data_IF_885380001990
#
_entry.id   IF_885380001990
#
_cell.length_a   1.000
_cell.length_b   1.000
_cell.length_c   1.000
_cell.angle_alpha   90.00
_cell.angle_beta   90.00
_cell.angle_gamma   90.00
#
_symmetry.space_group_name_H-M   'P 1'
#
loop_
_entity.id
_entity.type
_entity.pdbx_description
1 polymer ?
#
# COMPACT_ATOMS: atom_id res chain seq x y z
N UNK A 1 -18.67 1.11 13.44
CA UNK A 1 -18.32 1.22 12.31
C UNK A 1 -18.05 -0.29 11.38
N UNK A 2 -19.47 -0.54 11.29
CA UNK A 2 -19.05 -2.23 10.32
C UNK A 2 -17.85 -1.95 9.17
N UNK A 3 -17.02 -3.09 8.56
CA UNK A 3 -15.95 -3.08 8.06
C UNK A 3 -17.02 -3.10 6.44
N UNK A 4 -16.39 -2.07 5.47
CA UNK A 4 -17.16 -1.73 4.12
C UNK A 4 -17.05 -3.05 3.50
N UNK A 5 -18.48 -3.43 2.91
CA UNK A 5 -18.56 -4.79 2.09
C UNK A 5 -17.84 -4.95 1.00
N UNK A 6 -16.68 -6.36 0.83
CA UNK A 6 -15.59 -6.10 -0.04
C UNK A 6 -16.42 -7.07 -1.34
N UNK A 7 -16.16 -5.37 -2.00
CA UNK A 7 -16.99 -5.38 -3.76
C UNK A 7 -16.11 -6.85 -4.64
N UNK A 8 -16.57 -6.93 -5.48
CA UNK A 8 -15.81 -8.26 -6.35
C UNK A 8 -14.46 -7.26 -7.05
N UNK A 9 -14.48 -6.33 -7.22
CA UNK A 9 -13.62 -5.40 -7.61
C UNK A 9 -12.17 -5.39 -6.70
N UNK A 10 -12.92 -4.92 -5.78
CA UNK A 10 -11.70 -5.20 -4.92
C UNK A 10 -10.98 -6.61 -4.46
N UNK A 11 -11.63 -7.73 -4.83
CA UNK A 11 -10.83 -8.87 -4.55
C UNK A 11 -10.61 -8.95 -5.72
N UNK A 12 -10.72 -8.74 -6.98
CA UNK A 12 -10.38 -8.89 -8.26
C UNK A 12 -8.48 -7.98 -7.96
N UNK A 13 -8.71 -6.91 -7.28
CA UNK A 13 -7.12 -6.15 -7.18
C UNK A 13 -6.18 -6.75 -6.04
N UNK A 14 -7.33 -7.83 -4.60
CA UNK A 14 -6.48 -8.67 -4.20
C UNK A 14 -6.17 -9.91 -4.42
N UNK A 15 -6.69 -10.66 -5.40
CA UNK A 15 -5.96 -11.32 -6.24
C UNK A 15 -4.28 -11.68 -6.63
N UNK A 16 -4.30 -10.30 -7.41
CA UNK A 16 -3.42 -9.59 -8.16
C UNK A 16 -1.82 -9.34 -7.53
N UNK A 17 -2.51 -8.79 -6.23
CA UNK A 17 -1.76 -8.99 -5.51
C UNK A 17 -1.21 -9.90 -4.53
N UNK A 18 -1.84 -10.96 -4.79
CA UNK A 18 -1.71 -12.28 -4.22
C UNK A 18 -0.76 -12.92 -5.53
N UNK A 19 -1.16 -12.77 -6.00
CA UNK A 19 -0.12 -13.39 -7.28
C UNK A 19 1.46 -12.87 -7.48
N UNK A 20 1.48 -11.32 -7.08
CA UNK A 20 2.23 -10.84 -6.64
C UNK A 20 3.71 -11.34 -5.81
N UNK A 21 2.45 -11.46 -4.62
CA UNK A 21 2.89 -12.17 -3.16
C UNK A 21 3.84 -13.71 -3.85
N UNK A 22 2.93 -14.71 -4.32
CA UNK A 22 3.31 -15.82 -5.29
C UNK A 22 4.82 -15.71 -6.15
N UNK A 23 4.70 -14.35 -6.69
CA UNK A 23 6.03 -14.30 -7.77
C UNK A 23 7.30 -14.10 -6.70
N UNK A 24 6.82 -12.91 -6.01
CA UNK A 24 8.24 -12.87 -4.97
C UNK A 24 8.27 -14.04 -4.00
N UNK A 25 7.87 -15.00 -3.43
CA UNK A 25 7.91 -16.14 -3.00
C UNK A 25 9.19 -17.11 -3.94
N UNK A 26 8.05 -17.31 -5.12
CA UNK A 26 9.32 -17.97 -6.15
C UNK A 26 10.25 -17.72 -6.96
N UNK A 27 11.11 -16.32 -6.58
CA UNK A 27 12.00 -15.95 -6.52
C UNK A 27 12.96 -15.98 -5.27
N UNK A 28 12.66 -16.20 -4.01
CA UNK A 28 13.37 -16.33 -2.86
C UNK A 28 13.36 -15.07 -2.08
N UNK A 29 12.24 -14.16 -2.29
CA UNK A 29 11.91 -13.10 -1.41
C UNK A 29 10.70 -13.33 -0.46
N UNK A 30 10.19 -12.53 0.64
CA UNK A 30 9.33 -12.81 1.60
C UNK A 30 8.00 -12.49 0.43
N UNK A 31 7.27 -13.20 0.75
CA UNK A 31 5.74 -12.87 -0.22
C UNK A 31 5.41 -12.24 0.36
N UNK A 32 5.05 -10.77 0.12
CA UNK A 32 4.31 -9.68 0.17
C UNK A 32 4.45 -8.66 -1.17
N UNK A 33 3.04 -8.20 -1.63
CA UNK A 33 2.45 -8.43 -2.93
C UNK A 33 1.79 -7.05 -2.33
N UNK A 34 1.58 -6.06 -3.19
CA UNK A 34 1.35 -5.45 -3.05
C UNK A 34 0.49 -3.93 -4.02
N UNK A 35 -0.82 -3.71 -4.25
CA UNK A 35 -1.48 -2.79 -5.56
C UNK A 35 -1.41 -1.25 -4.97
N UNK A 36 -1.51 -0.70 -5.54
CA UNK A 36 -1.61 1.07 -5.68
C UNK A 36 -3.21 1.23 -6.90
N UNK A 37 -4.39 1.41 -6.75
CA UNK A 37 -5.27 2.01 -7.51
C UNK A 37 -5.55 3.10 -7.40
N UNK A 38 -5.92 3.99 -8.17
CA UNK A 38 -6.38 5.47 -8.30
C UNK A 38 -7.24 5.20 -9.39
N UNK A 39 -8.58 5.77 -9.20
CA UNK A 39 -9.49 6.27 -10.08
C UNK A 39 -10.09 4.95 -11.13
N UNK A 40 -9.94 3.98 -10.62
CA UNK A 40 -10.10 2.25 -11.16
C UNK A 40 -8.86 1.55 -11.61
N UNK A 41 -8.00 2.41 -11.83
CA UNK A 41 -6.43 2.12 -12.60
C UNK A 41 -5.37 1.80 -11.66
N UNK A 42 -4.56 0.39 -12.24
CA UNK A 42 -3.33 0.28 -11.22
C UNK A 42 -2.68 1.25 -11.86
N UNK A 43 -1.72 2.21 -10.72
CA UNK A 43 -1.23 3.09 -10.59
C UNK A 43 -0.02 2.83 -10.03
N UNK A 44 0.31 1.24 -9.12
CA UNK A 44 1.61 1.07 -8.60
C UNK A 44 1.32 -0.45 -8.56
N UNK A 45 2.47 -1.06 -8.83
CA UNK A 45 2.50 -2.54 -8.36
C UNK A 45 4.01 -2.70 -7.27
N UNK A 46 3.93 -3.09 -6.58
CA UNK A 46 5.37 -4.22 -5.62
C UNK A 46 5.28 -4.93 -4.98
N UNK A 47 6.08 -5.89 -5.22
CA UNK A 47 6.56 -6.93 -4.66
C UNK A 47 7.47 -6.98 -3.57
N UNK A 48 8.34 -7.49 -2.29
CA UNK A 48 9.45 -7.49 -2.28
C UNK A 48 10.25 -7.71 -3.04
N UNK A 49 11.71 -6.98 -2.96
CA UNK A 49 13.12 -7.05 -3.75
C UNK A 49 14.13 -6.87 -3.09
N UNK A 50 14.09 -7.21 -1.93
CA UNK A 50 15.06 -6.91 -0.87
C UNK A 50 16.53 -7.89 -1.03
N UNK A 51 16.35 -8.94 -1.22
CA UNK A 51 17.22 -9.82 -1.74
C UNK A 51 17.51 -9.20 -3.15
N UNK A 52 17.14 -9.33 -4.42
CA UNK A 52 17.39 -8.80 -5.75
C UNK A 52 18.01 -7.78 -5.92
N UNK A 53 17.55 -6.54 -5.14
CA UNK A 53 18.14 -5.56 -5.08
C UNK A 53 19.30 -4.69 -3.79
N UNK A 54 19.16 -5.90 -2.85
CA UNK A 54 20.75 -5.52 -1.83
C UNK A 54 20.03 -4.63 -1.10
N UNK A 55 19.01 -4.17 -0.92
CA UNK A 55 18.32 -3.39 -0.49
C UNK A 55 17.31 -3.39 0.61
N UNK A 56 17.98 -3.50 1.83
CA UNK A 56 16.77 -3.66 2.75
C UNK A 56 15.47 -2.77 3.11
N UNK A 57 15.26 -1.62 2.22
CA UNK A 57 14.16 -1.00 2.02
C UNK A 57 12.90 -1.24 1.31
N UNK A 58 13.67 -1.92 0.09
CA UNK A 58 12.72 -2.39 -0.59
C UNK A 58 11.40 -3.23 -0.65
N UNK A 59 11.07 -2.78 0.19
CA UNK A 59 9.81 -3.77 0.54
C UNK A 59 8.31 -3.46 -0.80
N UNK A 60 7.69 -4.56 -0.82
CA UNK A 60 6.92 -4.25 -1.30
C UNK A 60 5.92 -2.54 -1.46
N UNK A 61 5.33 -2.03 -0.44
CA UNK A 61 4.78 -0.50 -0.93
C UNK A 61 6.06 0.32 -0.61
N UNK A 62 7.23 0.23 -0.74
CA UNK A 62 8.05 1.26 -0.78
C UNK A 62 8.44 1.24 -2.82
N UNK A 63 8.40 0.03 -3.31
CA UNK A 63 8.22 -0.68 -4.73
C UNK A 63 6.89 0.17 -5.52
N UNK A 64 6.24 -0.43 -4.91
CA UNK A 64 4.75 0.37 -5.49
C UNK A 64 4.66 1.98 -5.41
N UNK A 65 5.29 2.53 -4.55
CA UNK A 65 5.00 4.12 -4.45
C UNK A 65 5.82 4.58 -5.35
N UNK A 66 7.11 4.11 -5.81
CA UNK A 66 8.67 4.32 -6.79
C UNK A 66 7.24 4.61 -7.80
N UNK A 67 6.42 3.06 -8.62
CA UNK A 67 6.02 3.14 -9.70
C UNK A 67 4.79 4.39 -10.09
N UNK A 68 4.03 4.45 -8.42
CA UNK A 68 2.95 5.84 -8.53
C UNK A 68 3.70 6.87 -8.41
N UNK A 69 4.93 7.18 -8.66
CA UNK A 69 5.65 8.60 -8.66
C UNK A 69 5.69 8.47 -10.08
N UNK A 70 6.54 7.54 -10.82
CA UNK A 70 6.95 7.77 -12.19
C UNK A 70 5.54 7.71 -13.08
N UNK A 71 4.54 6.78 -12.80
CA UNK A 71 2.92 6.94 -13.18
C UNK A 71 2.55 8.87 -13.08
N UNK A 72 2.83 9.05 -12.46
CA UNK A 72 2.38 10.70 -11.76
C UNK A 72 2.96 11.60 -13.00
N UNK A 73 4.85 10.90 -13.09
CA UNK A 73 5.59 12.30 -13.79
C UNK A 73 4.91 11.96 -15.34
N UNK A 74 5.02 10.33 -15.84
CA UNK A 74 4.31 9.99 -16.83
C UNK A 74 3.26 10.85 -17.48
N UNK A 75 2.04 11.16 -16.79
CA UNK A 75 0.53 11.59 -16.70
C UNK A 75 0.37 13.08 -16.62
N UNK A 76 1.81 13.33 -16.27
CA UNK A 76 1.50 15.49 -15.96
C UNK A 76 0.75 15.16 -14.56
N UNK A 77 0.79 14.18 -14.05
CA UNK A 77 -0.25 14.89 -12.66
C UNK A 77 0.59 14.86 -11.53
N UNK A 78 -0.07 15.64 -10.26
CA UNK A 78 0.91 15.89 -9.16
C UNK A 78 0.30 14.53 -8.05
N UNK A 79 2.06 13.74 -7.40
CA UNK A 79 1.64 12.85 -7.10
C UNK A 79 1.49 13.14 -5.84
N UNK A 80 1.33 14.09 -4.95
CA UNK A 80 0.14 14.73 -4.00
C UNK A 80 -0.85 14.08 -4.17
N UNK A 81 -1.73 14.65 -5.22
CA UNK A 81 -3.12 14.56 -5.53
C UNK A 81 -3.48 12.72 -6.02
N UNK A 82 -2.69 12.14 -6.55
CA UNK A 82 -3.15 10.86 -6.36
C UNK A 82 -2.82 10.15 -5.59
N UNK A 83 -1.44 10.08 -4.72
CA UNK A 83 -1.51 9.48 -3.42
C UNK A 83 -2.79 9.99 -2.20
N UNK A 84 -3.29 11.27 -2.76
CA UNK A 84 -4.30 11.09 -1.50
C UNK A 84 -5.54 10.34 -1.98
N UNK A 85 -5.71 10.28 -2.52
CA UNK A 85 -6.71 9.55 -3.35
C UNK A 85 -6.51 8.05 -4.11
N UNK A 86 -5.45 7.21 -3.33
CA UNK A 86 -4.81 6.30 -3.97
C UNK A 86 -5.64 5.38 -2.53
N UNK A 87 -6.15 3.88 -3.08
CA UNK A 87 -6.43 2.92 -2.44
C UNK A 87 -5.61 1.67 -2.65
N UNK A 88 -4.92 1.48 -0.82
CA UNK A 88 -3.42 -0.09 -0.66
C UNK A 88 -4.27 -1.31 -0.73
N UNK A 89 -4.03 -2.12 -1.37
CA UNK A 89 -4.35 -3.23 -1.49
C UNK A 89 -2.88 -3.85 -1.41
N UNK A 90 -2.96 -4.96 0.21
CA UNK A 90 -1.69 -5.48 0.70
C UNK A 90 -1.64 -6.96 1.33
N UNK A 91 -0.81 -7.65 0.91
CA UNK A 91 -1.28 -9.32 1.43
C UNK A 91 -0.59 -9.36 2.74
N UNK A 92 0.04 -8.32 3.88
CA UNK A 92 0.84 -8.42 4.60
C UNK A 92 0.34 -7.17 5.65
N UNK A 93 0.38 -6.90 6.86
CA UNK A 93 0.25 -5.63 7.14
C UNK A 93 1.55 -4.97 7.28
N UNK A 94 1.34 -3.44 6.69
CA UNK A 94 2.91 -2.90 6.50
C UNK A 94 3.36 -2.72 7.71
N UNK A 95 5.04 -2.84 7.13
CA UNK A 95 5.64 -2.08 8.59
C UNK A 95 5.56 -1.18 9.47
N UNK A 96 6.12 -0.93 10.38
CA UNK A 96 6.36 0.34 10.99
C UNK A 96 6.93 1.45 9.74
N UNK A 97 7.83 1.37 9.12
CA UNK A 97 8.65 2.18 8.05
C UNK A 97 7.92 2.56 7.07
N UNK A 98 7.06 1.38 6.19
CA UNK A 98 6.17 1.24 5.48
C UNK A 98 4.83 2.27 5.90
N UNK A 99 4.41 1.77 7.13
CA UNK A 99 3.28 2.79 7.47
C UNK A 99 3.71 4.08 7.96
N UNK A 100 4.92 4.61 8.06
CA UNK A 100 5.55 6.01 8.39
C UNK A 100 5.46 6.41 6.76
N UNK A 101 5.80 5.90 5.85
CA UNK A 101 5.90 6.09 4.77
C UNK A 101 5.02 6.75 4.31
N UNK A 102 3.84 5.46 4.03
CA UNK A 102 2.44 5.79 3.92
C UNK A 102 1.43 6.69 4.43
N UNK A 103 2.04 7.17 5.11
CA UNK A 103 1.09 8.73 6.16
C UNK A 103 1.89 9.66 5.48
N UNK A 104 3.27 9.67 5.62
CA UNK A 104 4.04 10.99 5.29
C UNK A 104 3.23 11.68 3.50
N UNK A 105 3.41 10.11 2.73
CA UNK A 105 2.78 10.60 1.22
C UNK A 105 1.19 10.75 1.46
N UNK A 106 0.76 10.77 2.54
CA UNK A 106 -0.89 10.98 2.78
C UNK A 106 -2.16 9.70 2.06
N UNK A 107 -1.42 8.58 1.71
CA UNK A 107 -2.04 7.19 0.83
C UNK A 107 -2.98 7.24 2.18
N UNK A 108 -1.98 6.94 3.85
CA UNK A 108 -3.07 6.73 4.76
C UNK A 108 -3.26 8.36 5.58
N UNK A 109 -4.08 8.85 5.51
CA UNK A 109 -4.42 9.63 6.46
C UNK A 109 -5.20 9.20 7.36
N UNK A 110 -6.09 8.40 7.02
CA UNK A 110 -7.25 7.55 7.42
C UNK A 110 -6.95 6.05 7.22
N UNK A 111 -6.71 4.90 8.59
CA UNK A 111 -6.53 3.49 8.08
C UNK A 111 -7.81 3.24 6.83
N UNK A 112 -8.89 4.05 7.18
CA UNK A 112 -9.72 3.39 5.84
C UNK A 112 -9.24 3.16 4.70
N UNK A 113 -8.18 2.91 4.30
CA UNK A 113 -7.85 3.40 3.27
C UNK A 113 -7.35 2.03 2.51
N UNK A 114 -7.06 1.31 3.75
CA UNK A 114 -5.56 -0.06 3.47
C UNK A 114 -6.83 -1.30 3.25
N UNK A 115 -6.81 -2.06 2.36
CA UNK A 115 -7.55 -3.51 2.42
C UNK A 115 -6.12 -4.23 2.68
N UNK A 116 -6.21 -4.89 3.75
CA UNK A 116 -5.18 -5.69 4.54
C UNK A 116 -5.95 -6.89 4.03
N UNK A 117 -5.44 -7.78 3.68
CA UNK A 117 -5.88 -9.35 3.86
C UNK A 117 -4.98 -9.90 4.65
N UNK A 118 -4.31 -10.52 5.87
CA UNK A 118 -3.53 -11.06 6.48
C UNK A 118 -3.95 -12.66 6.19
N UNK A 119 -2.50 -13.28 5.62
CA UNK A 119 -3.19 -14.79 5.70
C UNK A 119 -3.22 -15.60 7.12
N UNK A 120 -4.43 -15.49 7.55
CA UNK A 120 -5.13 -16.44 8.84
C UNK A 120 -5.73 -17.14 7.92
N UNK A 121 -5.76 -18.36 8.13
CA UNK A 121 -6.47 -19.40 7.83
C UNK A 121 -7.88 -19.47 7.93
N UNK A 122 -8.55 -18.37 8.59
CA UNK A 122 -9.79 -18.14 8.85
C UNK A 122 -10.27 -17.22 7.73
N UNK A 123 -9.88 -16.59 7.15
CA UNK A 123 -10.20 -15.65 5.86
C UNK A 123 -10.87 -14.50 6.48
N UNK A 124 -10.40 -14.04 8.15
CA UNK A 124 -11.29 -13.11 8.64
C UNK A 124 -10.45 -11.51 8.06
N UNK A 125 -10.97 -10.77 7.59
CA UNK A 125 -10.82 -9.40 7.13
C UNK A 125 -10.41 -8.73 8.77
N UNK A 126 -9.00 -8.59 9.29
CA UNK A 126 -8.92 -7.21 9.88
C UNK A 126 -8.76 -6.35 9.80
N UNK A 127 -9.33 -5.45 9.78
CA UNK A 127 -8.78 -3.71 9.50
C UNK A 127 -8.35 -3.41 10.47
N UNK A 128 -7.55 -3.37 11.20
CA UNK A 128 -6.57 -2.78 12.05
C UNK A 128 -6.82 -1.64 12.15
N UNK A 129 -7.65 -0.76 13.02
CA UNK A 129 -7.76 0.49 13.02
C UNK A 129 -6.44 0.72 14.14
N UNK A 130 -5.57 0.85 14.17
CA UNK A 130 -4.34 1.27 14.74
C UNK A 130 -5.04 2.79 14.85
N UNK A 131 -5.37 3.14 16.31
CA UNK A 131 -5.70 4.49 16.59
C UNK A 131 -4.21 5.28 17.45
N UNK A 132 -3.37 5.05 16.48
CA UNK A 132 -2.48 6.44 16.46
C UNK A 132 -2.91 7.75 16.80
N UNK A 133 -3.04 7.98 18.37
CA UNK A 133 -2.86 9.31 18.84
C UNK A 133 -2.64 10.79 17.87
N UNK A 134 -3.71 11.46 17.98
CA UNK A 134 -3.79 12.53 17.08
C UNK A 134 -2.10 13.23 17.56
N UNK A 135 -1.28 13.28 16.63
CA UNK A 135 -0.01 14.41 16.49
C UNK A 135 -0.52 15.78 16.22
N UNK A 136 -0.27 17.19 16.55
CA UNK A 136 -0.47 18.11 16.30
C UNK A 136 -0.36 18.57 15.23
N UNK A 137 -1.30 19.50 14.57
CA UNK A 137 -1.17 20.53 13.03
C UNK A 137 0.46 20.53 12.99
N UNK A 138 1.75 20.14 12.90
CA UNK A 138 2.76 21.33 12.25
C UNK A 138 2.34 21.79 11.25
N UNK A 139 1.76 22.97 11.13
CA UNK A 139 1.55 23.83 10.11
C UNK A 139 3.04 24.81 10.66
N UNK A 140 3.81 24.34 9.47
CA UNK A 140 5.18 24.76 9.32
C UNK A 140 5.08 25.71 8.66
N UNK A 141 5.02 27.06 9.29
CA UNK A 141 4.68 28.58 8.72
C UNK A 141 6.51 28.84 8.21
N UNK A 142 6.71 28.62 7.08
CA UNK A 142 7.69 29.42 5.98
C UNK A 142 8.22 30.58 7.03
N UNK A 143 9.43 31.08 8.01
CA UNK A 143 10.03 32.28 8.14
C UNK A 143 10.51 32.20 7.55
#
# INVERSE_FOLDING_TARGET
MEPPEMTEEMKNWMDKAFQMAQDALDNGEVPVGCLMVHDNQIVGRGRNEVNETKNATRHAEMVATDQVIDWCKKNGKGSKEVFEDTILYVTVEPCIMCAGALRLLRILPTLQRCIIYSFDPLRTLTLFSFSLCPLPSHTFKKS
#
